data_IF_517522788183
#
_entry.id   IF_517522788183
#
_cell.length_a   1.000
_cell.length_b   1.000
_cell.length_c   1.000
_cell.angle_alpha   90.00
_cell.angle_beta   90.00
_cell.angle_gamma   90.00
#
_symmetry.space_group_name_H-M   'P 1'
#
loop_
_entity.id
_entity.type
_entity.pdbx_description
1 polymer ?
2 water ?
#
# COMPACT_ATOMS: atom_id res chain seq x y z
N UNK A 10 5.46 51.19 -10.46
CA UNK A 10 6.58 50.55 -11.21
C UNK A 10 6.06 49.59 -12.31
N UNK A 11 6.87 49.36 -13.36
CA UNK A 11 6.51 48.42 -14.43
C UNK A 11 7.70 47.54 -14.78
N UNK A 12 7.62 46.25 -14.47
CA UNK A 12 8.77 45.38 -14.65
C UNK A 12 8.79 44.64 -16.01
N UNK A 13 9.03 45.37 -17.10
CA UNK A 13 8.95 44.83 -18.49
C UNK A 13 9.87 43.64 -18.91
N UNK A 14 10.89 43.27 -18.15
CA UNK A 14 11.71 42.13 -18.57
C UNK A 14 12.50 41.48 -17.46
N UNK A 15 13.13 40.34 -17.73
CA UNK A 15 13.81 39.65 -16.64
C UNK A 15 14.89 40.47 -15.90
N UNK A 16 15.70 41.27 -16.60
CA UNK A 16 16.71 42.13 -15.92
C UNK A 16 16.04 43.08 -14.91
N UNK A 17 14.98 43.79 -15.35
CA UNK A 17 14.17 44.64 -14.47
C UNK A 17 13.52 43.95 -13.27
N UNK A 18 13.43 42.63 -13.25
CA UNK A 18 12.95 41.95 -12.10
C UNK A 18 14.14 41.90 -11.15
N UNK A 19 15.17 41.14 -11.54
CA UNK A 19 16.51 41.22 -10.93
C UNK A 19 16.79 42.56 -10.22
N UNK A 20 16.48 43.68 -10.88
CA UNK A 20 16.57 45.05 -10.37
C UNK A 20 15.79 45.17 -9.08
N UNK A 21 14.48 45.43 -9.23
CA UNK A 21 13.50 45.22 -8.10
C UNK A 21 13.94 44.28 -6.94
N UNK A 22 14.20 42.99 -7.18
CA UNK A 22 14.63 42.09 -6.08
C UNK A 22 16.01 42.40 -5.51
N UNK A 23 16.67 43.46 -5.95
CA UNK A 23 17.93 43.85 -5.28
C UNK A 23 17.55 44.98 -4.31
N UNK A 24 16.75 45.92 -4.84
CA UNK A 24 16.09 46.98 -4.06
C UNK A 24 15.24 46.44 -2.88
N UNK A 25 14.21 45.65 -3.19
CA UNK A 25 13.48 44.94 -2.16
C UNK A 25 14.47 44.42 -1.11
N UNK A 26 15.47 43.63 -1.50
CA UNK A 26 16.35 43.01 -0.52
C UNK A 26 17.20 44.04 0.19
N UNK A 27 17.21 45.27 -0.33
CA UNK A 27 17.89 46.40 0.34
C UNK A 27 17.03 47.07 1.49
N UNK A 28 15.75 47.31 1.17
CA UNK A 28 14.68 47.62 2.10
C UNK A 28 14.56 46.61 3.24
N UNK A 29 14.46 45.32 2.94
CA UNK A 29 14.40 44.29 3.99
C UNK A 29 15.59 44.46 4.93
N UNK A 30 16.72 44.83 4.37
CA UNK A 30 17.95 44.90 5.14
C UNK A 30 17.96 46.21 5.94
N UNK A 31 17.45 47.29 5.35
CA UNK A 31 17.25 48.57 6.00
C UNK A 31 16.15 48.49 7.10
N UNK A 32 14.87 48.43 6.72
CA UNK A 32 13.79 48.15 7.69
C UNK A 32 14.28 47.29 8.85
N UNK A 33 14.51 45.99 8.62
CA UNK A 33 14.97 45.05 9.66
C UNK A 33 16.12 45.51 10.53
N UNK A 34 16.63 46.72 10.29
CA UNK A 34 17.67 47.33 11.08
C UNK A 34 17.22 48.64 11.72
N UNK A 35 16.24 49.30 11.11
CA UNK A 35 15.40 50.28 11.79
C UNK A 35 14.83 49.62 13.06
N UNK A 36 14.26 48.42 12.87
CA UNK A 36 13.70 47.59 13.91
C UNK A 36 14.71 46.93 14.84
N UNK A 37 15.97 47.31 14.74
CA UNK A 37 16.94 46.78 15.69
C UNK A 37 17.18 47.93 16.61
N UNK A 38 17.21 49.12 16.03
CA UNK A 38 17.42 50.36 16.76
C UNK A 38 16.28 50.71 17.73
N UNK A 40 14.28 48.40 19.16
CA UNK A 40 14.44 47.42 20.22
C UNK A 40 15.71 47.61 21.06
N UNK A 41 16.53 48.58 20.70
CA UNK A 41 17.63 49.01 21.54
C UNK A 41 17.20 50.24 22.37
N UNK A 42 16.28 51.03 21.81
CA UNK A 42 15.78 52.22 22.48
C UNK A 42 14.80 51.82 23.59
N UNK A 43 13.94 50.85 23.23
CA UNK A 43 12.98 50.21 24.12
C UNK A 43 13.69 49.30 25.11
N UNK A 44 14.75 48.67 24.69
CA UNK A 44 15.45 47.82 25.60
C UNK A 44 16.01 48.69 26.69
N UNK A 45 16.59 49.82 26.29
CA UNK A 45 17.25 50.72 27.21
C UNK A 45 16.25 51.39 28.17
N UNK A 46 15.08 51.72 27.66
CA UNK A 46 14.12 52.39 28.49
C UNK A 46 13.67 51.40 29.57
N UNK A 47 13.32 50.17 29.18
CA UNK A 47 12.84 49.21 30.17
C UNK A 47 13.89 48.98 31.24
N UNK A 48 15.14 49.29 30.92
CA UNK A 48 16.25 48.96 31.79
C UNK A 48 16.52 50.11 32.76
N UNK A 49 16.38 51.35 32.28
CA UNK A 49 16.42 52.54 33.14
C UNK A 49 15.26 52.51 34.15
N UNK A 50 14.03 52.29 33.63
CA UNK A 50 12.82 52.29 34.46
C UNK A 50 13.06 51.39 35.64
N UNK A 51 13.19 50.10 35.33
CA UNK A 51 13.48 49.04 36.29
C UNK A 51 14.81 49.21 37.11
N UNK A 52 15.78 49.99 36.60
CA UNK A 52 16.97 50.35 37.43
C UNK A 52 16.60 51.30 38.57
N UNK A 53 15.95 52.43 38.24
CA UNK A 53 15.58 53.40 39.25
C UNK A 53 14.49 52.91 40.22
N UNK A 54 13.59 52.02 39.79
CA UNK A 54 12.45 51.69 40.66
C UNK A 54 12.58 50.39 41.46
N UNK A 55 13.68 49.69 41.28
CA UNK A 55 13.86 48.46 42.02
C UNK A 55 14.04 48.79 43.50
N UNK A 56 14.95 49.74 43.83
CA UNK A 56 15.12 50.22 45.23
C UNK A 56 13.86 50.94 45.89
N UNK A 57 13.18 51.80 45.14
CA UNK A 57 11.88 52.31 45.55
C UNK A 57 10.84 51.20 45.87
N UNK A 58 10.74 50.16 45.05
CA UNK A 58 9.80 49.07 45.35
C UNK A 58 10.30 48.11 46.41
N UNK A 59 11.62 48.08 46.62
CA UNK A 59 12.20 47.35 47.75
C UNK A 59 11.79 48.08 49.02
N UNK A 60 11.97 49.40 49.04
CA UNK A 60 11.60 50.20 50.18
C UNK A 60 10.08 50.14 50.41
N UNK A 61 9.29 50.20 49.35
CA UNK A 61 7.85 50.13 49.57
C UNK A 61 7.45 48.84 50.28
N UNK A 62 8.23 47.77 50.10
CA UNK A 62 7.95 46.48 50.71
C UNK A 62 8.19 46.51 52.24
N UNK A 63 9.44 46.60 52.68
CA UNK A 63 9.76 46.99 54.05
C UNK A 63 8.64 47.80 54.82
N UNK A 64 8.07 48.84 54.18
CA UNK A 64 7.11 49.73 54.82
C UNK A 64 5.77 49.09 54.84
N UNK A 65 5.35 48.63 53.66
CA UNK A 65 4.13 47.83 53.54
C UNK A 65 4.09 46.69 54.56
N UNK A 66 5.12 45.85 54.60
CA UNK A 66 5.25 44.84 55.63
C UNK A 66 5.10 45.55 56.97
N UNK A 67 6.22 46.01 57.55
CA UNK A 67 6.20 47.05 58.61
C UNK A 67 4.87 47.45 59.19
N UNK A 68 4.03 48.13 58.41
CA UNK A 68 2.72 48.54 58.90
C UNK A 68 1.91 47.29 59.21
N UNK A 69 2.27 46.21 58.51
CA UNK A 69 1.45 44.98 58.52
C UNK A 69 1.56 44.26 59.84
N UNK A 70 2.76 43.76 60.17
CA UNK A 70 2.95 43.20 61.50
C UNK A 70 2.40 44.13 62.56
N UNK A 71 2.74 45.42 62.52
CA UNK A 71 2.15 46.40 63.46
C UNK A 71 0.64 46.31 63.54
N UNK A 72 -0.06 46.33 62.40
CA UNK A 72 -1.53 46.24 62.41
C UNK A 72 -2.07 44.90 62.89
N UNK A 73 -1.38 43.79 62.60
CA UNK A 73 -1.77 42.50 63.21
C UNK A 73 -1.44 42.42 64.75
N UNK A 74 -0.16 42.27 65.13
CA UNK A 74 0.22 42.39 66.56
C UNK A 74 -0.68 43.31 67.40
N UNK A 75 -1.28 44.36 66.83
CA UNK A 75 -2.12 45.32 67.56
C UNK A 75 -3.61 45.25 67.20
N UNK A 76 -4.01 44.10 66.67
CA UNK A 76 -5.24 44.00 65.86
C UNK A 76 -6.54 44.26 66.60
N UNK A 77 -6.71 43.53 67.71
CA UNK A 77 -8.01 43.31 68.40
C UNK A 77 -8.67 44.61 68.90
N UNK A 78 -7.85 45.45 69.54
CA UNK A 78 -8.27 46.76 70.01
C UNK A 78 -8.51 47.73 68.85
N UNK A 80 -9.02 47.86 65.49
CA UNK A 80 -10.08 47.86 64.45
C UNK A 80 -11.42 47.39 64.99
N UNK A 84 -12.66 47.75 61.94
CA UNK A 84 -12.91 47.90 60.50
C UNK A 84 -11.68 48.45 59.72
N UNK A 85 -11.61 49.79 59.63
CA UNK A 85 -10.66 50.53 58.76
C UNK A 85 -10.21 51.89 59.33
N UNK A 86 -9.05 51.89 59.97
CA UNK A 86 -8.45 53.10 60.54
C UNK A 86 -7.93 54.07 59.45
N UNK A 87 -8.55 55.25 59.31
CA UNK A 87 -8.04 56.35 58.42
C UNK A 87 -6.70 56.99 58.82
N UNK A 88 -5.73 57.08 57.93
CA UNK A 88 -4.43 57.67 58.33
C UNK A 88 -4.08 58.99 57.58
N UNK A 89 -5.12 59.64 57.06
CA UNK A 89 -5.05 60.85 56.22
C UNK A 89 -4.49 60.63 54.84
N UNK A 90 -3.31 60.00 54.81
CA UNK A 90 -2.63 59.66 53.58
C UNK A 90 -3.22 58.42 52.93
N UNK A 91 -3.95 57.66 53.72
CA UNK A 91 -4.80 56.63 53.20
C UNK A 91 -5.21 55.72 54.31
N UNK A 92 -6.02 54.71 53.98
CA UNK A 92 -6.59 53.82 54.96
C UNK A 92 -5.79 52.53 55.14
N UNK A 93 -5.76 51.99 56.35
CA UNK A 93 -5.30 50.65 56.52
C UNK A 93 -6.41 49.84 57.12
N UNK A 94 -6.11 48.58 57.45
CA UNK A 94 -7.13 47.61 57.88
C UNK A 94 -7.16 46.18 57.30
N UNK A 95 -8.32 45.55 57.52
CA UNK A 95 -8.55 44.11 57.23
C UNK A 95 -9.81 43.88 56.42
N UNK A 96 -9.70 43.16 55.30
CA UNK A 96 -10.89 42.90 54.49
C UNK A 96 -11.13 41.42 54.30
N UNK A 97 -12.40 41.04 54.12
CA UNK A 97 -12.78 39.61 53.88
C UNK A 97 -12.95 39.34 52.41
N UNK A 98 -12.10 38.49 51.87
CA UNK A 98 -12.21 38.05 50.49
C UNK A 98 -12.44 36.54 50.51
N UNK A 99 -13.55 36.13 49.94
CA UNK A 99 -13.85 34.74 49.72
C UNK A 99 -13.37 34.29 48.32
N UNK A 100 -12.63 33.20 48.28
CA UNK A 100 -12.29 32.60 46.98
C UNK A 100 -12.70 31.09 46.93
N UNK A 101 -13.18 30.60 45.79
CA UNK A 101 -13.50 29.18 45.63
C UNK A 101 -12.34 28.44 44.99
N UNK A 102 -11.92 27.33 45.57
CA UNK A 102 -10.66 26.73 45.17
C UNK A 102 -10.70 25.17 45.12
N UNK A 103 -9.72 24.51 44.52
CA UNK A 103 -9.77 23.03 44.46
C UNK A 103 -9.58 22.44 45.84
N UNK A 105 -7.98 19.48 48.42
CA UNK A 105 -6.54 19.17 48.40
C UNK A 105 -6.11 18.20 47.29
N UNK A 106 -6.70 17.02 47.12
CA UNK A 106 -5.96 16.24 46.11
C UNK A 106 -6.67 16.13 44.80
N UNK A 107 -7.49 17.15 44.47
CA UNK A 107 -8.46 17.09 43.42
C UNK A 107 -8.16 18.11 42.30
N UNK A 108 -7.86 17.67 41.12
CA UNK A 108 -7.56 18.58 40.06
C UNK A 108 -8.82 19.16 39.54
N UNK A 109 -8.70 20.27 38.81
CA UNK A 109 -9.85 20.91 38.17
C UNK A 109 -10.53 20.03 37.10
N UNK A 110 -9.79 19.16 36.43
CA UNK A 110 -10.44 18.18 35.55
C UNK A 110 -11.26 17.12 36.34
N UNK A 112 -12.98 17.78 39.10
CA UNK A 112 -14.18 18.54 39.40
C UNK A 112 -15.13 18.61 38.20
N UNK A 113 -14.58 18.84 37.01
CA UNK A 113 -15.42 18.76 35.79
C UNK A 113 -16.14 17.42 35.60
N UNK A 114 -15.43 16.32 35.83
CA UNK A 114 -15.98 15.05 35.48
C UNK A 114 -17.03 14.82 36.52
N UNK A 115 -16.78 15.28 37.74
CA UNK A 115 -17.84 15.16 38.67
C UNK A 115 -18.98 15.96 38.38
N UNK A 116 -18.78 17.23 37.98
CA UNK A 116 -19.94 18.07 37.62
C UNK A 116 -20.74 17.29 36.60
N UNK A 117 -20.09 16.46 35.82
CA UNK A 117 -20.71 15.94 34.64
C UNK A 117 -21.41 14.63 35.06
N UNK A 118 -20.73 13.78 35.86
CA UNK A 118 -21.36 12.61 36.54
C UNK A 118 -22.69 13.03 37.21
N UNK A 119 -22.77 14.22 37.79
CA UNK A 119 -23.99 14.65 38.47
C UNK A 119 -24.97 15.39 37.54
N UNK A 120 -24.61 15.59 36.26
CA UNK A 120 -25.45 16.31 35.31
C UNK A 120 -25.54 17.82 35.52
N UNK A 121 -24.53 18.41 36.12
CA UNK A 121 -24.61 19.83 36.38
C UNK A 121 -23.96 20.50 35.20
N UNK A 122 -24.75 20.92 34.23
CA UNK A 122 -24.09 21.58 33.08
C UNK A 122 -23.86 23.05 33.31
N UNK A 123 -24.64 23.71 34.18
CA UNK A 123 -24.33 25.11 34.66
C UNK A 123 -22.95 25.27 35.30
N UNK A 124 -22.38 24.19 35.82
CA UNK A 124 -21.08 24.29 36.36
C UNK A 124 -19.95 24.36 35.35
N UNK A 125 -20.25 24.08 34.08
CA UNK A 125 -19.20 23.84 33.08
C UNK A 125 -19.12 24.90 31.98
N UNK A 126 -17.93 25.39 31.69
CA UNK A 126 -17.76 26.31 30.56
C UNK A 126 -17.07 25.66 29.35
N UNK A 127 -17.70 25.65 28.17
CA UNK A 127 -17.16 24.84 27.02
C UNK A 127 -16.70 25.78 25.91
N UNK A 128 -15.65 25.45 25.19
CA UNK A 128 -15.31 26.21 24.01
C UNK A 128 -14.88 25.22 22.96
N UNK A 129 -15.73 25.02 21.97
CA UNK A 129 -15.55 23.95 20.99
C UNK A 129 -14.93 24.48 19.73
N UNK A 130 -14.19 23.67 19.03
CA UNK A 130 -13.55 24.18 17.86
C UNK A 130 -13.34 23.14 16.86
N UNK A 131 -13.26 23.51 15.59
CA UNK A 131 -13.15 22.54 14.53
C UNK A 131 -11.74 22.18 14.41
N UNK A 132 -11.48 20.91 14.32
CA UNK A 132 -10.16 20.38 14.19
C UNK A 132 -9.72 20.37 12.73
N UNK A 133 -9.02 21.41 12.29
CA UNK A 133 -8.71 21.43 10.85
C UNK A 133 -7.71 20.39 10.38
N UNK A 134 -7.18 19.61 11.31
CA UNK A 134 -6.23 18.58 10.92
C UNK A 134 -6.75 17.21 10.70
N UNK A 135 -7.83 16.80 11.35
CA UNK A 135 -8.50 15.58 10.91
C UNK A 135 -9.18 15.90 9.59
N UNK A 137 -8.12 17.91 6.88
CA UNK A 137 -7.12 17.65 5.81
C UNK A 137 -7.10 16.28 5.14
N UNK A 138 -7.25 15.18 5.85
CA UNK A 138 -7.27 13.88 5.17
C UNK A 138 -8.64 13.39 4.67
N UNK A 139 -9.65 14.25 4.76
CA UNK A 139 -11.00 14.00 4.13
C UNK A 139 -11.06 14.29 2.63
N UNK A 140 -11.82 13.48 1.89
CA UNK A 140 -12.26 13.83 0.53
C UNK A 140 -13.16 15.08 0.48
N UNK A 141 -13.26 15.71 -0.67
CA UNK A 141 -14.10 16.90 -0.86
C UNK A 141 -15.60 16.81 -0.49
N UNK A 142 -16.15 15.60 -0.68
CA UNK A 142 -17.53 15.29 -0.38
C UNK A 142 -17.80 15.21 1.11
N UNK A 143 -16.92 14.61 1.89
CA UNK A 143 -17.10 14.56 3.32
C UNK A 143 -17.01 15.97 3.89
N UNK A 144 -16.10 16.75 3.35
CA UNK A 144 -16.04 18.10 3.74
C UNK A 144 -17.35 18.79 3.42
N UNK A 145 -17.93 18.53 2.24
CA UNK A 145 -19.10 19.28 1.80
C UNK A 145 -20.26 19.03 2.78
N UNK A 147 -20.18 18.45 6.04
CA UNK A 147 -20.03 19.21 7.23
C UNK A 147 -19.85 20.71 6.99
N UNK A 148 -20.12 21.14 5.74
CA UNK A 148 -20.12 22.55 5.40
C UNK A 148 -18.78 23.17 5.17
N UNK A 149 -17.81 22.37 4.71
CA UNK A 149 -16.41 22.82 4.56
C UNK A 149 -15.89 22.65 3.09
N UNK A 150 -15.04 23.56 2.59
CA UNK A 150 -14.44 23.24 1.28
C UNK A 150 -12.94 23.46 1.30
N UNK A 151 -12.25 22.62 0.53
CA UNK A 151 -10.86 22.81 0.18
C UNK A 151 -10.78 24.00 -0.78
N UNK A 152 -10.11 25.08 -0.43
CA UNK A 152 -9.88 26.26 -1.31
C UNK A 152 -8.44 26.08 -1.79
N UNK A 153 -8.23 25.92 -3.09
CA UNK A 153 -6.85 25.70 -3.51
C UNK A 153 -6.22 26.87 -4.33
N UNK A 154 -5.34 27.64 -3.70
CA UNK A 154 -4.72 28.84 -4.32
C UNK A 154 -3.36 28.56 -5.05
N UNK A 155 -3.17 29.10 -6.27
CA UNK A 155 -1.79 29.29 -6.87
C UNK A 155 -1.27 30.71 -6.65
N UNK A 156 -0.43 30.90 -5.63
CA UNK A 156 0.02 32.25 -5.22
C UNK A 156 1.47 32.59 -5.66
N UNK A 157 1.67 33.88 -5.99
CA UNK A 157 2.98 34.47 -6.34
C UNK A 157 3.89 34.61 -5.15
N UNK A 158 5.11 34.12 -5.27
CA UNK A 158 6.05 34.37 -4.20
C UNK A 158 7.40 34.89 -4.67
N UNK A 159 7.79 36.03 -4.09
CA UNK A 159 9.16 36.55 -4.16
C UNK A 159 9.77 36.12 -2.87
N UNK A 160 10.89 35.42 -2.94
CA UNK A 160 11.47 34.90 -1.72
C UNK A 160 12.99 35.15 -1.54
N UNK A 161 13.36 36.39 -1.18
CA UNK A 161 14.74 36.85 -0.86
C UNK A 161 15.62 35.91 -0.03
N UNK A 162 16.94 35.94 -0.26
CA UNK A 162 17.87 34.91 0.25
C UNK A 162 18.22 35.11 1.70
N UNK B 10 28.05 -37.10 3.43
CA UNK B 10 27.19 -36.52 4.52
C UNK B 10 26.68 -37.53 5.59
N UNK B 11 26.77 -37.11 6.85
CA UNK B 11 26.57 -37.95 8.01
C UNK B 11 25.55 -37.28 8.92
N UNK B 12 24.40 -37.92 9.08
CA UNK B 12 23.32 -37.34 9.85
C UNK B 12 23.33 -37.97 11.23
N UNK B 13 23.95 -37.24 12.17
CA UNK B 13 24.15 -37.75 13.52
C UNK B 13 22.95 -37.50 14.43
N UNK B 14 22.17 -36.45 14.21
CA UNK B 14 21.00 -36.29 15.03
C UNK B 14 19.82 -35.75 14.28
N UNK B 15 18.72 -35.52 14.98
CA UNK B 15 17.50 -35.18 14.34
C UNK B 15 17.42 -33.75 13.88
N UNK B 16 18.34 -32.90 14.32
CA UNK B 16 18.27 -31.53 13.85
C UNK B 16 19.17 -31.41 12.64
N UNK B 17 20.05 -32.38 12.50
CA UNK B 17 20.87 -32.45 11.31
C UNK B 17 20.01 -33.02 10.19
N UNK B 18 18.96 -33.74 10.53
CA UNK B 18 18.08 -34.29 9.56
C UNK B 18 17.04 -33.27 9.25
N UNK B 19 16.51 -32.53 10.23
CA UNK B 19 15.63 -31.41 9.87
C UNK B 19 16.34 -30.46 8.94
N UNK B 20 17.65 -30.36 9.11
CA UNK B 20 18.48 -29.46 8.32
C UNK B 20 18.54 -29.97 6.90
N UNK B 21 18.78 -31.28 6.72
CA UNK B 21 18.98 -31.85 5.41
C UNK B 21 17.65 -31.73 4.67
N UNK B 22 16.58 -32.18 5.32
CA UNK B 22 15.28 -31.95 4.77
C UNK B 22 15.06 -30.45 4.42
N UNK B 23 15.70 -29.50 5.12
CA UNK B 23 15.39 -28.10 4.76
C UNK B 23 16.09 -27.82 3.43
N UNK B 24 17.27 -28.36 3.29
CA UNK B 24 18.04 -28.16 2.11
C UNK B 24 17.44 -28.95 0.90
N UNK B 25 17.12 -30.23 1.08
CA UNK B 25 16.38 -30.96 0.07
C UNK B 25 15.18 -30.13 -0.46
N UNK B 26 14.28 -29.73 0.43
CA UNK B 26 13.22 -28.79 0.07
C UNK B 26 13.72 -27.53 -0.66
N UNK B 27 14.94 -27.03 -0.41
CA UNK B 27 15.39 -25.82 -1.16
C UNK B 27 15.84 -26.20 -2.55
N UNK B 28 16.62 -27.26 -2.63
CA UNK B 28 17.09 -27.84 -3.88
C UNK B 28 15.93 -28.02 -4.87
N UNK B 29 14.88 -28.78 -4.52
CA UNK B 29 13.70 -28.91 -5.37
C UNK B 29 13.17 -27.55 -5.94
N UNK B 30 12.95 -26.58 -5.06
CA UNK B 30 12.66 -25.23 -5.45
C UNK B 30 13.71 -24.70 -6.40
N UNK B 31 15.00 -24.81 -6.10
CA UNK B 31 15.93 -24.30 -7.10
C UNK B 31 15.78 -24.97 -8.47
N UNK B 32 15.65 -26.32 -8.53
CA UNK B 32 15.58 -27.01 -9.83
C UNK B 32 14.29 -26.70 -10.61
N UNK B 33 13.22 -26.42 -9.88
CA UNK B 33 11.97 -26.01 -10.46
C UNK B 33 12.18 -24.64 -11.07
N UNK B 34 13.18 -23.91 -10.65
CA UNK B 34 13.36 -22.60 -11.22
C UNK B 34 14.13 -22.72 -12.51
N UNK B 35 15.07 -23.65 -12.50
CA UNK B 35 15.90 -23.99 -13.65
C UNK B 35 14.99 -24.49 -14.79
N UNK B 36 14.09 -25.42 -14.47
CA UNK B 36 13.05 -25.85 -15.37
C UNK B 36 12.18 -24.74 -15.95
N UNK B 37 11.93 -23.72 -15.16
CA UNK B 37 11.08 -22.64 -15.62
C UNK B 37 11.86 -21.77 -16.61
N UNK B 38 13.12 -21.44 -16.27
CA UNK B 38 14.02 -20.75 -17.16
C UNK B 38 14.12 -21.57 -18.47
N UNK B 40 11.93 -23.66 -19.85
CA UNK B 40 10.73 -23.61 -20.57
C UNK B 40 10.51 -22.23 -21.16
N UNK B 41 11.08 -21.20 -20.56
CA UNK B 41 10.85 -19.90 -21.15
C UNK B 41 11.80 -19.71 -22.31
N UNK B 42 12.78 -20.58 -22.46
CA UNK B 42 13.72 -20.48 -23.54
C UNK B 42 13.23 -21.41 -24.66
N UNK B 43 12.65 -22.56 -24.30
CA UNK B 43 11.98 -23.43 -25.27
C UNK B 43 10.77 -22.75 -25.93
N UNK B 44 10.21 -21.72 -25.28
CA UNK B 44 9.14 -20.93 -25.87
C UNK B 44 9.69 -19.80 -26.64
N UNK B 45 10.78 -19.24 -26.16
CA UNK B 45 11.29 -18.13 -26.89
C UNK B 45 11.82 -18.70 -28.21
N UNK B 46 12.11 -20.02 -28.26
CA UNK B 46 12.68 -20.53 -29.49
C UNK B 46 11.54 -20.81 -30.43
N UNK B 47 10.50 -21.50 -29.96
CA UNK B 47 9.31 -21.70 -30.72
C UNK B 47 8.72 -20.37 -31.25
N UNK B 48 9.14 -19.22 -30.72
CA UNK B 48 8.57 -17.96 -31.24
C UNK B 48 9.55 -17.28 -32.17
N UNK B 49 10.83 -17.52 -32.04
CA UNK B 49 11.69 -17.12 -33.10
C UNK B 49 11.40 -17.93 -34.40
N UNK B 50 11.23 -19.24 -34.29
CA UNK B 50 10.82 -20.03 -35.43
C UNK B 50 9.53 -19.55 -36.10
N UNK B 51 8.59 -19.08 -35.29
CA UNK B 51 7.24 -18.90 -35.79
C UNK B 51 7.17 -17.60 -36.55
N UNK B 52 8.29 -16.89 -36.53
CA UNK B 52 8.26 -15.52 -36.88
C UNK B 52 9.16 -15.37 -38.07
N UNK B 53 10.34 -15.98 -38.02
CA UNK B 53 11.09 -16.25 -39.25
C UNK B 53 10.24 -16.96 -40.27
N UNK B 54 9.22 -17.71 -39.88
CA UNK B 54 8.57 -18.56 -40.86
C UNK B 54 7.12 -18.18 -41.31
N UNK B 55 6.56 -17.19 -40.65
CA UNK B 55 5.22 -16.83 -40.98
C UNK B 55 5.18 -16.07 -42.32
N UNK B 56 6.18 -15.23 -42.61
CA UNK B 56 6.17 -14.59 -43.93
C UNK B 56 6.32 -15.65 -45.07
N UNK B 57 7.15 -16.66 -44.84
CA UNK B 57 7.34 -17.72 -45.79
C UNK B 57 6.06 -18.50 -46.00
N UNK B 58 5.25 -18.72 -44.95
CA UNK B 58 4.01 -19.53 -45.05
C UNK B 58 2.82 -18.77 -45.67
N UNK B 59 2.84 -17.45 -45.52
CA UNK B 59 1.84 -16.61 -46.10
C UNK B 59 2.05 -16.54 -47.63
N UNK B 60 3.32 -16.62 -48.03
CA UNK B 60 3.69 -16.54 -49.40
C UNK B 60 3.41 -17.92 -49.90
N UNK B 61 3.61 -18.93 -49.07
CA UNK B 61 3.33 -20.24 -49.58
C UNK B 61 1.87 -20.33 -49.91
N UNK B 62 1.01 -19.62 -49.19
CA UNK B 62 -0.45 -19.81 -49.29
C UNK B 62 -0.94 -19.02 -50.51
N UNK B 63 -0.57 -17.74 -50.59
CA UNK B 63 -0.62 -17.02 -51.90
C UNK B 63 -0.27 -17.89 -53.13
N UNK B 64 0.89 -18.54 -53.14
CA UNK B 64 1.22 -19.40 -54.26
C UNK B 64 0.25 -20.55 -54.40
N UNK B 65 -0.21 -21.14 -53.31
CA UNK B 65 -1.05 -22.32 -53.43
C UNK B 65 -2.45 -21.94 -53.92
N UNK B 66 -2.97 -20.81 -53.44
CA UNK B 66 -4.19 -20.30 -53.99
C UNK B 66 -4.04 -19.94 -55.46
N UNK B 67 -3.03 -19.15 -55.85
CA UNK B 67 -2.78 -18.85 -57.28
C UNK B 67 -2.91 -20.07 -58.19
N UNK B 68 -2.20 -21.16 -57.84
CA UNK B 68 -2.15 -22.38 -58.63
C UNK B 68 -3.50 -23.06 -58.65
N UNK B 69 -4.18 -23.07 -57.50
CA UNK B 69 -5.55 -23.61 -57.35
C UNK B 69 -6.50 -22.89 -58.25
N UNK B 70 -6.46 -21.56 -58.20
CA UNK B 70 -7.34 -20.70 -58.95
C UNK B 70 -7.13 -21.00 -60.43
N UNK B 71 -5.87 -21.08 -60.86
CA UNK B 71 -5.56 -21.41 -62.24
C UNK B 71 -6.06 -22.79 -62.63
N UNK B 72 -5.74 -23.83 -61.85
CA UNK B 72 -6.23 -25.16 -62.17
C UNK B 72 -7.77 -25.27 -62.23
N UNK B 73 -8.52 -24.56 -61.39
CA UNK B 73 -10.00 -24.62 -61.43
C UNK B 73 -10.62 -23.84 -62.64
N UNK B 74 -10.17 -22.62 -62.90
CA UNK B 74 -10.51 -21.92 -64.14
C UNK B 74 -10.23 -22.70 -65.44
N UNK B 75 -9.63 -23.87 -65.37
CA UNK B 75 -9.25 -24.63 -66.55
C UNK B 75 -9.45 -26.09 -66.26
N UNK B 76 -10.38 -26.38 -65.34
CA UNK B 76 -10.67 -27.72 -64.84
C UNK B 76 -10.89 -28.69 -66.00
N UNK B 77 -12.00 -28.44 -66.74
CA UNK B 77 -12.44 -29.21 -67.93
C UNK B 77 -11.26 -29.54 -68.88
N UNK B 78 -10.68 -28.47 -69.46
CA UNK B 78 -9.65 -28.59 -70.47
C UNK B 78 -8.44 -29.39 -69.94
N UNK B 80 -7.72 -31.34 -67.14
CA UNK B 80 -7.79 -32.71 -66.57
C UNK B 80 -8.76 -33.68 -67.31
N UNK B 85 -5.00 -35.49 -62.76
CA UNK B 85 -3.66 -35.42 -62.16
C UNK B 85 -2.41 -35.04 -63.09
N UNK B 86 -2.01 -33.75 -63.21
CA UNK B 86 -0.72 -33.44 -63.87
C UNK B 86 0.58 -33.39 -63.03
N UNK B 87 1.61 -34.11 -63.47
CA UNK B 87 2.98 -33.89 -62.97
C UNK B 87 3.57 -32.62 -63.57
N UNK B 88 4.04 -31.70 -62.71
CA UNK B 88 4.71 -30.51 -63.18
C UNK B 88 6.15 -30.48 -62.72
N UNK B 89 6.68 -31.62 -62.29
CA UNK B 89 8.10 -31.73 -61.99
C UNK B 89 8.33 -31.58 -60.53
N UNK B 90 8.10 -30.39 -60.00
CA UNK B 90 8.24 -30.27 -58.55
C UNK B 90 7.05 -30.78 -57.70
N UNK B 91 5.98 -31.21 -58.36
CA UNK B 91 4.90 -31.85 -57.66
C UNK B 91 3.76 -32.06 -58.63
N UNK B 92 2.73 -32.77 -58.18
CA UNK B 92 1.58 -33.09 -59.01
C UNK B 92 0.41 -32.29 -58.51
N UNK B 93 -0.45 -31.79 -59.37
CA UNK B 93 -1.63 -31.12 -58.88
C UNK B 93 -2.83 -31.79 -59.43
N UNK B 94 -4.00 -31.46 -58.91
CA UNK B 94 -5.24 -32.04 -59.45
C UNK B 94 -6.42 -31.96 -58.51
N UNK B 95 -7.38 -32.84 -58.73
CA UNK B 95 -8.67 -32.79 -57.99
C UNK B 95 -9.04 -34.19 -57.60
N UNK B 96 -9.48 -34.32 -56.35
CA UNK B 96 -9.83 -35.65 -55.80
C UNK B 96 -10.81 -35.62 -54.64
N UNK B 97 -11.28 -36.83 -54.33
CA UNK B 97 -12.36 -36.98 -53.39
C UNK B 97 -11.77 -37.41 -52.05
N UNK B 98 -12.13 -36.65 -51.01
CA UNK B 98 -11.80 -36.96 -49.64
C UNK B 98 -13.07 -37.17 -48.86
N UNK B 99 -13.12 -38.25 -48.11
CA UNK B 99 -14.24 -38.46 -47.23
C UNK B 99 -13.69 -38.20 -45.84
N UNK B 100 -14.54 -37.86 -44.89
CA UNK B 100 -14.12 -37.87 -43.50
C UNK B 100 -15.39 -38.17 -42.72
N UNK B 101 -15.30 -39.08 -41.75
CA UNK B 101 -16.44 -39.52 -40.97
C UNK B 101 -16.31 -38.80 -39.67
N UNK B 102 -17.39 -38.17 -39.23
CA UNK B 102 -17.33 -37.22 -38.17
C UNK B 102 -18.49 -37.50 -37.23
N UNK B 103 -18.45 -37.05 -35.98
CA UNK B 103 -19.64 -37.10 -35.15
C UNK B 103 -20.73 -36.14 -35.67
N UNK B 105 -23.40 -33.29 -34.81
CA UNK B 105 -23.40 -32.27 -33.85
C UNK B 105 -23.97 -32.71 -32.50
N UNK B 106 -23.17 -32.53 -31.45
CA UNK B 106 -23.65 -32.76 -30.09
C UNK B 106 -23.95 -34.22 -29.85
N UNK B 107 -23.46 -35.11 -30.70
CA UNK B 107 -23.42 -36.54 -30.39
C UNK B 107 -22.02 -37.00 -30.11
N UNK B 108 -21.86 -37.53 -28.94
CA UNK B 108 -20.55 -37.88 -28.39
C UNK B 108 -20.04 -39.24 -28.87
N UNK B 109 -18.71 -39.39 -28.89
CA UNK B 109 -18.06 -40.64 -29.26
C UNK B 109 -18.58 -41.81 -28.44
N UNK B 110 -18.87 -41.58 -27.15
CA UNK B 110 -19.41 -42.63 -26.28
C UNK B 110 -20.82 -42.99 -26.63
N UNK B 112 -22.15 -42.79 -29.57
CA UNK B 112 -22.02 -43.61 -30.73
C UNK B 112 -21.54 -44.98 -30.40
N UNK B 113 -20.59 -45.12 -29.45
CA UNK B 113 -20.20 -46.50 -29.03
C UNK B 113 -21.39 -47.14 -28.37
N UNK B 114 -22.16 -46.38 -27.64
CA UNK B 114 -23.38 -47.00 -27.13
C UNK B 114 -24.32 -47.56 -28.24
N UNK B 115 -24.85 -46.71 -29.14
CA UNK B 115 -25.64 -47.19 -30.30
C UNK B 115 -25.00 -48.44 -31.05
N UNK B 116 -23.69 -48.38 -31.32
CA UNK B 116 -23.02 -49.54 -31.87
C UNK B 116 -23.28 -50.81 -31.03
N UNK B 117 -23.01 -50.77 -29.73
CA UNK B 117 -23.20 -51.99 -28.93
C UNK B 117 -24.65 -52.37 -28.99
N UNK B 118 -25.55 -51.42 -28.70
CA UNK B 118 -27.01 -51.64 -28.78
C UNK B 118 -27.49 -52.48 -29.94
N UNK B 119 -27.02 -52.12 -31.15
CA UNK B 119 -27.32 -52.75 -32.43
C UNK B 119 -26.41 -53.95 -32.79
N UNK B 120 -25.43 -54.25 -31.96
CA UNK B 120 -24.55 -55.44 -32.20
C UNK B 120 -23.50 -55.31 -33.30
N UNK B 121 -23.29 -54.09 -33.75
CA UNK B 121 -22.42 -53.84 -34.86
C UNK B 121 -21.02 -53.78 -34.30
N UNK B 122 -20.60 -54.92 -33.84
CA UNK B 122 -19.29 -55.09 -33.31
C UNK B 122 -18.13 -54.61 -34.26
N UNK B 123 -18.27 -54.78 -35.59
CA UNK B 123 -17.21 -54.27 -36.48
C UNK B 123 -16.96 -52.77 -36.37
N UNK B 124 -17.89 -52.00 -35.79
CA UNK B 124 -17.73 -50.55 -35.70
C UNK B 124 -16.82 -50.10 -34.57
N UNK B 125 -16.63 -50.98 -33.58
CA UNK B 125 -15.96 -50.64 -32.33
C UNK B 125 -14.50 -51.09 -32.34
N UNK B 126 -13.55 -50.19 -32.15
CA UNK B 126 -12.17 -50.65 -32.12
C UNK B 126 -11.71 -50.82 -30.67
N UNK B 127 -11.39 -52.07 -30.34
CA UNK B 127 -10.92 -52.42 -28.99
C UNK B 127 -9.39 -52.34 -28.76
N UNK B 128 -9.05 -51.71 -27.65
CA UNK B 128 -7.69 -51.72 -27.18
C UNK B 128 -7.71 -52.31 -25.74
N UNK B 129 -7.02 -53.43 -25.54
CA UNK B 129 -6.99 -54.14 -24.23
C UNK B 129 -5.72 -53.88 -23.44
N UNK B 130 -5.83 -53.68 -22.13
CA UNK B 130 -4.65 -53.46 -21.26
C UNK B 130 -4.82 -54.17 -19.91
N UNK B 131 -3.71 -54.44 -19.20
CA UNK B 131 -3.74 -55.15 -17.90
C UNK B 131 -4.16 -54.24 -16.77
N UNK B 132 -5.30 -54.54 -16.17
CA UNK B 132 -5.88 -53.76 -15.09
C UNK B 132 -5.26 -54.15 -13.74
N UNK B 133 -4.05 -53.67 -13.50
CA UNK B 133 -3.30 -54.15 -12.34
C UNK B 133 -3.96 -53.69 -11.05
N UNK B 134 -4.53 -52.50 -11.06
CA UNK B 134 -5.31 -52.04 -9.90
C UNK B 134 -6.37 -53.04 -9.38
N UNK B 135 -7.05 -53.78 -10.24
CA UNK B 135 -8.04 -54.74 -9.71
C UNK B 135 -7.37 -56.00 -9.20
N UNK B 137 -5.13 -56.04 -6.62
CA UNK B 137 -4.38 -55.73 -5.41
C UNK B 137 -4.59 -56.73 -4.26
N UNK B 138 -5.70 -57.48 -4.27
CA UNK B 138 -5.85 -58.59 -3.32
C UNK B 138 -5.61 -59.98 -3.89
N UNK B 139 -5.17 -60.08 -5.14
CA UNK B 139 -4.84 -61.36 -5.73
C UNK B 139 -3.70 -62.13 -4.99
N UNK B 140 -3.87 -63.42 -4.73
CA UNK B 140 -2.66 -64.12 -4.23
C UNK B 140 -1.52 -64.19 -5.26
N UNK B 141 -0.29 -64.44 -4.84
CA UNK B 141 0.81 -64.57 -5.77
C UNK B 141 0.59 -65.58 -6.80
N UNK B 142 -0.15 -66.62 -6.47
CA UNK B 142 -0.26 -67.75 -7.40
C UNK B 142 -1.22 -67.37 -8.49
N UNK B 143 -2.27 -66.58 -8.19
CA UNK B 143 -3.12 -66.09 -9.26
C UNK B 143 -2.27 -65.30 -10.24
N UNK B 144 -1.43 -64.39 -9.78
CA UNK B 144 -0.60 -63.63 -10.65
C UNK B 144 0.31 -64.52 -11.50
N UNK B 145 0.97 -65.52 -10.90
CA UNK B 145 1.86 -66.43 -11.65
C UNK B 145 1.04 -67.13 -12.74
N UNK B 147 -1.16 -66.00 -14.63
CA UNK B 147 -1.30 -65.21 -15.84
C UNK B 147 -0.03 -64.49 -16.28
N UNK B 148 1.15 -64.92 -15.85
CA UNK B 148 2.37 -64.27 -16.26
C UNK B 148 2.87 -63.07 -15.48
N UNK B 149 2.14 -62.67 -14.45
CA UNK B 149 2.51 -61.46 -13.70
C UNK B 149 3.30 -61.83 -12.43
N UNK B 150 3.89 -60.86 -11.77
CA UNK B 150 4.58 -61.07 -10.53
C UNK B 150 4.39 -59.85 -9.64
N UNK B 151 4.34 -60.02 -8.31
CA UNK B 151 4.26 -58.85 -7.48
C UNK B 151 5.55 -58.49 -6.76
N UNK B 152 6.25 -57.40 -7.13
CA UNK B 152 7.38 -56.94 -6.30
C UNK B 152 6.88 -56.22 -5.06
N UNK B 153 7.46 -56.55 -3.91
CA UNK B 153 7.33 -55.65 -2.79
C UNK B 153 8.63 -55.31 -2.04
N UNK B 154 8.70 -54.04 -1.62
CA UNK B 154 9.80 -53.50 -0.83
C UNK B 154 9.21 -52.75 0.33
N UNK B 155 9.80 -52.97 1.52
CA UNK B 155 9.67 -52.04 2.66
C UNK B 155 10.81 -51.07 2.47
N UNK B 156 10.48 -49.82 2.16
CA UNK B 156 11.53 -48.80 1.83
C UNK B 156 11.43 -47.43 2.49
N UNK B 157 12.60 -46.84 2.67
CA UNK B 157 12.66 -45.54 3.29
C UNK B 157 12.14 -44.47 2.34
N UNK B 158 11.28 -43.57 2.83
CA UNK B 158 10.78 -42.49 2.03
C UNK B 158 10.96 -41.09 2.69
N UNK B 159 10.95 -40.06 1.84
CA UNK B 159 10.88 -38.70 2.24
C UNK B 159 9.77 -38.07 1.40
N UNK B 160 8.73 -37.57 2.04
CA UNK B 160 7.77 -36.72 1.38
C UNK B 160 8.05 -35.29 1.84
N UNK B 161 8.39 -34.40 0.92
CA UNK B 161 8.65 -33.05 1.26
C UNK B 161 7.34 -32.31 1.37
N UNK B 162 7.24 -31.45 2.39
CA UNK B 162 6.09 -30.58 2.63
C UNK B 162 6.02 -29.59 1.51
N UNK B 163 4.90 -29.51 0.80
CA UNK B 163 4.87 -28.56 -0.35
C UNK B 163 4.76 -27.07 -0.03
N UNK B 164 4.38 -26.71 1.20
CA UNK B 164 4.30 -25.30 1.61
C UNK B 164 3.22 -24.51 0.89
N UNK B 165 2.17 -25.19 0.48
CA UNK B 165 1.04 -24.53 -0.18
C UNK B 165 0.16 -23.82 0.87
N UNK B 166 -0.49 -22.74 0.46
CA UNK B 166 -1.32 -21.92 1.33
C UNK B 166 -2.34 -22.72 2.19
#
# INVERSE_FOLDING_TARGET
SLSRRKPNPVIVADIRQAEGALAEIATIDRKVGEIEAQXNEAIDAAKARASQKSAPLLARRKELEDGVATFATLNKTEXFKDRKSLDLGFGTIGFRLSTQIVQXSKITKDXTLERLRQFGISEGIRIKEDVNKEAXQGWPDERLEXVGLKRRTTDAFYIEINREEVADTAA
SLSRRKPNPVIVADIRQAEGALAEIATIDRKVGEIEAQXNEAIDAAKARASQKSAPLLARRKELEDGVATFATLNKTEXFKDRKSLDLGFGTIGFRLSTQIVQXSKITKDXTLERLRQFGISEGIRIKEDVNKEAXQGWPDERLEXVGLKRRTTDAFYIEINREEVADTAA
#
